data_IF_159529820063
#
_entry.id   IF_159529820063
#
_cell.length_a   1.000
_cell.length_b   1.000
_cell.length_c   1.000
_cell.angle_alpha   90.00
_cell.angle_beta   90.00
_cell.angle_gamma   90.00
#
_symmetry.space_group_name_H-M   'P 1'
#
loop_
_entity.id
_entity.type
_entity.pdbx_description
1 polymer ?
#
# COMPACT_ATOMS: atom_id res chain seq x y z
N UNK A 1 15.03 -17.32 4.95
CA UNK A 1 13.61 -17.21 5.44
C UNK A 1 12.95 -18.13 5.29
N UNK A 2 11.99 -18.68 6.10
CA UNK A 2 11.35 -19.85 5.27
C UNK A 2 10.28 -19.45 4.59
N UNK A 3 10.20 -19.82 3.10
CA UNK A 3 9.30 -19.29 2.04
C UNK A 3 8.38 -20.71 1.35
N UNK A 4 7.55 -20.61 0.94
CA UNK A 4 6.69 -21.64 0.19
C UNK A 4 5.71 -21.08 -0.94
N UNK A 5 6.18 -21.53 -1.69
CA UNK A 5 5.18 -21.05 -3.51
C UNK A 5 3.55 -21.27 -2.88
N UNK A 6 2.87 -20.04 -3.72
CA UNK A 6 1.30 -19.94 -3.39
C UNK A 6 1.08 -19.79 -4.85
N UNK A 7 -0.28 -20.02 -5.44
CA UNK A 7 -0.76 -19.50 -6.78
C UNK A 7 -0.75 -17.86 -6.10
N UNK A 8 -1.27 -17.16 -7.50
CA UNK A 8 -1.74 -16.06 -7.53
C UNK A 8 -3.03 -15.91 -6.71
N UNK A 9 -4.06 -16.75 -7.07
CA UNK A 9 -5.23 -16.51 -6.48
C UNK A 9 -5.06 -16.98 -4.86
N UNK A 10 -3.71 -17.38 -4.22
CA UNK A 10 -4.19 -17.93 -3.13
C UNK A 10 -3.56 -16.39 -2.27
N UNK A 11 -2.53 -15.88 -3.11
CA UNK A 11 -1.86 -14.84 -2.27
C UNK A 11 -2.78 -13.62 -2.31
N UNK A 12 -3.24 -13.35 -3.57
CA UNK A 12 -4.39 -11.88 -3.17
C UNK A 12 -5.28 -12.24 -3.00
N UNK A 13 -5.97 -13.74 -2.13
CA UNK A 13 -7.20 -13.92 -1.29
C UNK A 13 -6.45 -13.58 0.04
N UNK A 14 -5.17 -14.01 0.39
CA UNK A 14 -5.03 -14.24 1.54
C UNK A 14 -4.68 -12.83 1.98
N UNK A 15 -4.28 -11.62 1.03
CA UNK A 15 -3.61 -10.38 1.36
C UNK A 15 -4.92 -9.40 1.40
N UNK A 16 -6.24 -9.95 0.68
CA UNK A 16 -8.01 -9.39 0.71
C UNK A 16 -8.00 -9.57 1.72
N UNK A 17 -8.46 -10.85 2.55
CA UNK A 17 -9.00 -11.17 3.28
C UNK A 17 -8.26 -10.46 4.82
N UNK A 18 -6.75 -10.47 4.80
CA UNK A 18 -6.25 -9.55 6.10
C UNK A 18 -6.37 -8.06 6.11
N UNK A 19 -7.15 -7.84 4.71
CA UNK A 19 -7.52 -6.54 4.35
C UNK A 19 -8.99 -5.81 4.82
N UNK A 20 -9.95 -6.94 4.86
CA UNK A 20 -10.94 -7.10 5.23
C UNK A 20 -11.08 -7.00 6.98
N UNK A 21 -10.31 -8.12 7.26
CA UNK A 21 -10.09 -8.33 8.86
C UNK A 21 -9.68 -7.20 9.53
N UNK A 22 -8.96 -6.33 9.04
CA UNK A 22 -8.31 -5.25 9.69
C UNK A 22 -9.28 -4.06 9.39
N UNK A 23 -10.16 -3.68 8.46
CA UNK A 23 -11.41 -3.02 8.32
C UNK A 23 -12.38 -3.25 9.46
N UNK A 24 -12.61 -3.98 9.28
CA UNK A 24 -13.53 -5.03 10.33
C UNK A 24 -13.04 -4.37 12.05
N UNK A 25 -12.16 -4.96 12.00
CA UNK A 25 -11.33 -5.00 13.72
C UNK A 25 -11.26 -3.99 14.14
N UNK A 26 -10.23 -3.17 13.38
CA UNK A 26 -9.17 -1.92 13.83
C UNK A 26 -10.01 -0.55 12.86
N UNK A 27 -10.48 -0.75 11.88
CA UNK A 27 -11.26 0.45 11.02
C UNK A 27 -9.83 0.47 10.00
N UNK A 28 -10.28 1.83 9.04
CA UNK A 28 -9.21 1.93 7.50
C UNK A 28 -7.82 2.75 8.37
N UNK A 29 -8.06 3.45 9.52
CA UNK A 29 -6.49 3.97 9.88
C UNK A 29 -5.35 2.56 10.89
N UNK A 30 -6.01 1.45 10.52
CA UNK A 30 -5.04 0.53 10.97
C UNK A 30 -4.21 0.13 8.86
N UNK A 31 -4.57 0.59 8.23
CA UNK A 31 -3.90 0.02 7.20
C UNK A 31 -3.17 1.15 6.67
N UNK A 32 -1.73 1.35 6.10
CA UNK A 32 -0.91 2.12 6.16
C UNK A 32 -0.22 1.58 4.39
N UNK A 33 -0.44 2.48 3.54
CA UNK A 33 -0.28 2.35 2.20
C UNK A 33 1.07 3.76 2.05
N UNK A 34 2.75 2.66 1.72
CA UNK A 34 3.65 3.94 2.03
C UNK A 34 3.40 4.47 0.61
N UNK A 35 2.77 4.31 -0.65
CA UNK A 35 3.41 4.44 -2.02
C UNK A 35 4.35 3.41 -2.41
N UNK A 36 4.62 4.18 -3.49
CA UNK A 36 5.70 3.61 -4.61
C UNK A 36 6.78 4.57 -4.55
N UNK A 37 7.81 4.41 -3.48
CA UNK A 37 9.15 5.21 -4.08
C UNK A 37 9.83 4.32 -4.92
N UNK A 38 9.82 5.27 -6.16
CA UNK A 38 10.56 4.64 -7.62
C UNK A 38 10.09 3.85 -8.12
N UNK A 39 9.75 3.23 -7.80
CA UNK A 39 8.92 1.48 -8.74
C UNK A 39 7.99 0.70 -8.91
N UNK A 40 7.42 1.50 -9.94
CA UNK A 40 6.17 1.18 -10.67
C UNK A 40 5.56 2.35 -11.93
N UNK A 41 6.79 3.03 -12.01
CA UNK A 41 6.41 4.18 -13.06
C UNK A 41 5.01 4.90 -12.58
N UNK A 42 4.72 5.58 -13.74
CA UNK A 42 3.63 6.46 -14.03
C UNK A 42 2.06 6.27 -13.06
N UNK A 43 1.61 4.68 -13.25
CA UNK A 43 0.83 3.47 -13.40
C UNK A 43 0.62 3.21 -12.08
N UNK A 44 1.59 3.05 -11.37
CA UNK A 44 1.51 2.50 -9.89
C UNK A 44 0.90 3.28 -8.83
N UNK A 45 1.39 4.46 -8.91
CA UNK A 45 0.77 5.50 -8.14
C UNK A 45 -1.04 5.66 -8.18
N UNK A 46 -1.62 6.13 -9.45
CA UNK A 46 -2.75 5.81 -9.35
C UNK A 46 -3.64 4.72 -9.51
N UNK A 47 -3.16 3.67 -9.58
CA UNK A 47 -4.15 2.36 -10.12
C UNK A 47 -3.94 1.65 -8.30
N UNK A 48 -3.00 1.58 -7.58
CA UNK A 48 -2.88 1.09 -6.32
C UNK A 48 -3.19 2.35 -5.32
N UNK A 49 -2.47 3.46 -5.36
CA UNK A 49 -3.07 4.31 -4.46
C UNK A 49 -5.03 4.69 -4.47
N UNK A 50 -5.04 4.36 -5.05
CA UNK A 50 -7.09 4.95 -5.67
C UNK A 50 -7.74 3.35 -4.68
N UNK A 51 -7.03 2.58 -4.74
CA UNK A 51 -7.41 1.67 -4.37
C UNK A 51 -7.46 2.20 -2.93
N UNK A 52 -6.21 2.12 -2.25
CA UNK A 52 -6.04 2.46 -0.47
C UNK A 52 -6.89 3.74 -0.42
N UNK A 53 -7.05 5.26 -1.26
CA UNK A 53 -8.35 6.15 -0.89
C UNK A 53 -9.17 5.77 -0.89
N UNK A 54 -9.68 4.48 -1.59
CA UNK A 54 -11.05 4.24 -1.51
C UNK A 54 -11.62 3.74 -0.46
N UNK A 55 -10.66 2.83 -0.23
CA UNK A 55 -10.89 2.22 1.66
C UNK A 55 -10.64 2.94 2.68
N UNK A 56 -10.15 4.58 2.10
CA UNK A 56 -10.10 5.71 3.30
C UNK A 56 -8.70 4.96 4.28
N UNK A 57 -7.79 4.25 3.90
CA UNK A 57 -6.73 3.98 4.79
C UNK A 57 -5.60 5.44 5.04
N UNK A 58 -4.61 5.15 5.87
CA UNK A 58 -3.41 6.05 5.79
C UNK A 58 -2.48 6.01 4.82
N UNK A 59 -2.11 7.18 3.96
CA UNK A 59 -1.20 7.03 2.93
C UNK A 59 -0.20 7.86 3.37
N UNK A 60 1.15 7.96 3.43
CA UNK A 60 2.59 8.51 3.66
C UNK A 60 2.72 9.26 2.86
N UNK A 61 3.18 10.06 2.52
CA UNK A 61 4.02 11.39 1.70
C UNK A 61 4.99 10.13 1.25
N UNK A 62 5.15 10.20 0.40
CA UNK A 62 6.51 9.15 -0.79
C UNK A 62 7.44 10.07 -0.53
N UNK A 63 7.86 11.61 -0.96
CA UNK A 63 8.42 12.47 -0.82
C UNK A 63 9.02 12.56 0.46
N UNK A 64 8.55 12.73 1.44
CA UNK A 64 8.73 12.60 2.83
C UNK A 64 9.77 10.99 2.87
N UNK A 65 8.75 10.35 2.55
CA UNK A 65 9.69 8.58 2.68
C UNK A 65 11.06 8.62 2.59
N UNK A 66 11.36 9.10 1.26
CA UNK A 66 12.40 8.97 0.80
C UNK A 66 13.50 10.39 0.84
N UNK A 67 13.02 11.46 1.58
CA UNK A 67 13.93 12.58 1.63
C UNK A 67 13.78 13.71 0.15
N UNK A 68 13.27 12.78 -0.78
CA UNK A 68 13.38 13.45 -2.04
C UNK A 68 12.30 15.04 -2.30
N UNK A 69 12.74 15.87 -1.38
CA UNK A 69 12.59 17.56 -1.76
C UNK A 69 13.72 17.65 -2.16
N UNK A 70 13.40 19.02 -2.88
CA UNK A 70 14.25 20.15 -3.26
C UNK A 70 14.78 20.72 -2.52
N UNK A 71 16.14 21.03 -2.40
CA UNK A 71 17.18 22.03 -1.66
C UNK A 71 16.67 22.97 -0.99
N UNK A 72 15.47 23.37 -1.08
CA UNK A 72 15.28 24.84 -0.55
C UNK A 72 15.36 26.21 -1.55
N UNK A 73 15.41 27.02 -1.13
CA UNK A 73 16.29 28.34 -2.30
C UNK A 73 17.59 28.66 -1.33
#
# INVERSE_FOLDING_TARGET
>A
GRWREVSWDEALATVADGILDALEEEGPDSIIYEGTPAQGGLLATPLVGSLFSHLGTVQTDVNANINDFGPGL
#
